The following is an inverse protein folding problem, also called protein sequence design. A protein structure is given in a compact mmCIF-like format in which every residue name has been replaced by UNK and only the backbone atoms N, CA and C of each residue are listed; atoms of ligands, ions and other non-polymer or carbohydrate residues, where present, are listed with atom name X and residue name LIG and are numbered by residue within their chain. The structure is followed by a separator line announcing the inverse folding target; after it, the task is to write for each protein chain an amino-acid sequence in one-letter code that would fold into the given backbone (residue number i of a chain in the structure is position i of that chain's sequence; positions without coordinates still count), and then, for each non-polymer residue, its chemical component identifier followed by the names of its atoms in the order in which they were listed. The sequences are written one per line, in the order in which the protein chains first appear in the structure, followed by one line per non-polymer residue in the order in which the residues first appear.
data_IF_891317183650
#
_entry.id   IF_891317183650
#
_cell.length_a   1.000
_cell.length_b   1.000
_cell.length_c   1.000
_cell.angle_alpha   90.00
_cell.angle_beta   90.00
_cell.angle_gamma   90.00
#
_symmetry.space_group_name_H-M   'P 1'
#
loop_
_entity.id
_entity.type
_entity.pdbx_description
1 polymer ?
#
# COMPACT_ATOMS: atom_id res chain seq x y z
N UNK A 1 -14.74 -11.82 23.61
CA UNK A 1 -13.10 -11.76 23.14
C UNK A 1 -12.42 -11.90 23.94
N UNK A 2 -12.13 -11.12 25.17
CA UNK A 2 -10.67 -10.81 25.59
C UNK A 2 -9.88 -12.52 26.42
N UNK A 3 -11.38 -13.20 26.90
CA UNK A 3 -10.91 -14.60 26.92
C UNK A 3 -10.83 -15.45 25.96
N UNK A 4 -11.35 -15.47 25.12
CA UNK A 4 -11.01 -15.76 23.79
C UNK A 4 -9.47 -16.16 22.85
N UNK A 5 -9.03 -14.56 22.92
CA UNK A 5 -7.71 -13.96 23.18
C UNK A 5 -6.67 -14.55 23.61
N UNK A 6 -7.14 -14.54 24.96
CA UNK A 6 -5.79 -15.05 25.79
C UNK A 6 -5.86 -16.61 26.02
N UNK A 7 -6.86 -17.71 25.78
CA UNK A 7 -6.83 -18.69 25.44
C UNK A 7 -6.15 -19.43 23.97
N UNK A 8 -6.67 -18.42 23.05
CA UNK A 8 -6.37 -18.64 22.01
C UNK A 8 -4.08 -18.55 21.65
N UNK A 9 -3.99 -17.58 22.24
CA UNK A 9 -2.61 -16.68 22.75
C UNK A 9 -1.66 -18.26 23.12
N UNK A 10 -2.76 -18.79 24.24
CA UNK A 10 -1.79 -19.83 25.31
C UNK A 10 -1.69 -21.04 24.01
N UNK A 11 -2.95 -21.11 23.47
CA UNK A 11 -3.10 -22.23 22.68
C UNK A 11 -1.97 -22.76 21.73
N UNK A 12 -2.00 -21.09 21.01
CA UNK A 12 -0.89 -21.13 19.92
C UNK A 12 0.56 -21.51 20.16
N UNK A 13 1.24 -21.08 21.81
CA UNK A 13 2.63 -21.20 22.09
C UNK A 13 2.89 -22.81 22.97
N UNK A 14 1.48 -23.75 23.33
CA UNK A 14 1.67 -24.81 23.59
C UNK A 14 1.79 -25.57 22.64
N UNK A 15 1.42 -25.19 21.05
CA UNK A 15 1.74 -25.59 19.95
C UNK A 15 3.11 -25.39 19.07
N UNK A 16 3.95 -24.80 19.80
CA UNK A 16 5.22 -24.14 19.36
C UNK A 16 5.07 -22.81 18.57
N UNK A 17 3.90 -22.25 18.38
CA UNK A 17 4.13 -20.64 17.98
C UNK A 17 4.42 -19.81 17.96
N UNK A 18 5.70 -18.69 17.70
CA UNK A 18 6.41 -18.10 18.06
C UNK A 18 5.19 -16.43 17.34
N UNK A 19 4.83 -15.29 18.14
CA UNK A 19 4.29 -14.30 18.17
C UNK A 19 5.58 -13.37 17.60
N UNK A 20 4.89 -13.03 16.25
CA UNK A 20 5.97 -11.84 15.55
C UNK A 20 6.07 -10.99 16.35
N UNK A 21 7.31 -9.96 16.93
CA UNK A 21 7.45 -8.45 17.50
C UNK A 21 7.33 -7.57 16.36
N UNK A 22 7.11 -7.83 15.50
CA UNK A 22 6.39 -6.38 14.19
C UNK A 22 4.83 -6.40 14.27
N UNK A 23 4.18 -7.18 14.06
CA UNK A 23 3.04 -7.48 14.22
C UNK A 23 2.25 -8.55 14.75
N UNK A 24 1.29 -7.81 16.20
CA UNK A 24 1.25 -9.10 17.15
C UNK A 24 -0.04 -9.66 16.54
N UNK A 25 -0.89 -9.99 15.41
CA UNK A 25 -1.12 -10.33 14.61
C UNK A 25 -0.72 -11.62 13.67
N UNK A 26 0.37 -11.97 14.02
CA UNK A 26 1.31 -12.53 12.94
C UNK A 26 1.73 -13.83 14.07
N UNK A 27 1.59 -14.96 13.75
CA UNK A 27 2.15 -16.08 14.32
C UNK A 27 2.99 -16.92 13.30
N UNK A 28 4.17 -17.65 14.24
CA UNK A 28 5.40 -18.42 12.98
C UNK A 28 5.92 -19.86 13.96
N UNK A 29 5.81 -20.57 12.90
CA UNK A 29 6.36 -22.12 13.67
C UNK A 29 7.40 -22.51 12.74
N UNK A 30 8.72 -23.06 12.78
CA UNK A 30 9.23 -23.21 11.66
C UNK A 30 9.66 -24.40 12.23
N UNK A 31 9.96 -25.93 11.62
CA UNK A 31 10.64 -27.13 11.94
C UNK A 31 11.58 -27.34 11.30
N UNK A 32 12.28 -26.67 9.83
CA UNK A 32 12.73 -26.71 8.85
C UNK A 32 12.38 -25.57 7.80
N UNK A 33 13.65 -25.95 6.63
CA UNK A 33 13.30 -24.84 5.19
C UNK A 33 12.71 -25.25 4.54
N UNK A 34 11.89 -26.85 4.67
CA UNK A 34 10.78 -26.83 4.24
C UNK A 34 9.59 -27.51 4.95
N UNK A 35 9.10 -27.04 6.37
CA UNK A 35 8.64 -27.49 6.73
C UNK A 35 8.00 -26.46 8.06
N UNK A 36 7.42 -25.39 8.22
CA UNK A 36 7.05 -24.06 8.26
C UNK A 36 5.27 -23.85 7.88
N UNK A 37 5.32 -23.09 8.86
CA UNK A 37 3.82 -22.18 8.90
C UNK A 37 3.51 -20.91 9.92
N UNK A 38 3.19 -20.14 9.28
CA UNK A 38 2.58 -19.01 9.29
C UNK A 38 1.73 -18.70 9.42
N UNK A 39 0.76 -18.15 10.45
CA UNK A 39 -0.90 -17.79 10.85
C UNK A 39 -0.60 -16.11 10.73
N UNK A 40 -1.49 -15.89 9.94
CA UNK A 40 -2.58 -14.62 10.49
C UNK A 40 -3.76 -15.16 11.18
N UNK A 41 -3.85 -14.08 12.38
CA UNK A 41 -4.76 -14.00 13.01
C UNK A 41 -5.52 -12.81 13.01
N UNK A 42 -7.10 -12.50 12.84
CA UNK A 42 -7.88 -11.51 12.79
C UNK A 42 -9.67 -11.56 13.47
N UNK A 43 -9.37 -11.57 14.81
CA UNK A 43 -10.65 -12.17 15.69
C UNK A 43 -10.52 -13.58 15.31
N UNK A 44 -11.29 -13.92 15.17
CA UNK A 44 -11.96 -14.91 15.04
C UNK A 44 -11.35 -15.93 13.32
N UNK A 45 -11.21 -14.81 12.01
CA UNK A 45 -10.41 -15.44 11.46
C UNK A 45 -8.73 -15.71 11.35
N UNK A 46 -8.93 -16.72 10.35
CA UNK A 46 -7.15 -17.17 10.56
C UNK A 46 -6.84 -17.81 8.89
N UNK A 47 -5.69 -16.75 8.77
CA UNK A 47 -5.20 -16.97 7.34
C UNK A 47 -3.74 -18.48 7.75
N UNK A 48 -3.56 -19.96 7.07
CA UNK A 48 -2.47 -20.55 7.34
C UNK A 48 -1.66 -20.05 6.10
N UNK A 49 -0.26 -20.16 6.16
CA UNK A 49 0.14 -20.08 5.05
C UNK A 49 1.50 -20.72 5.41
N UNK A 50 2.21 -21.67 4.85
CA UNK A 50 3.50 -22.65 4.67
C UNK A 50 3.50 -22.95 4.05
N UNK A 51 5.09 -24.11 4.05
CA UNK A 51 5.26 -25.30 3.52
C UNK A 51 5.36 -26.51 4.38
N UNK A 52 5.22 -27.84 3.83
CA UNK A 52 5.23 -28.95 4.95
C UNK A 52 3.35 -29.40 5.10
N UNK A 53 2.94 -30.43 4.65
CA UNK A 53 2.02 -30.78 4.19
C UNK A 53 1.53 -31.43 5.49
N UNK A 54 2.46 -32.27 6.30
CA UNK A 54 2.46 -32.46 7.75
C UNK A 54 2.06 -31.90 8.84
N UNK A 55 3.08 -30.31 8.49
CA UNK A 55 2.54 -29.27 9.45
C UNK A 55 1.47 -28.21 9.83
N UNK A 56 0.76 -28.50 8.06
CA UNK A 56 -0.45 -28.25 8.43
C UNK A 56 -1.37 -29.27 8.73
N UNK A 57 -1.95 -30.20 8.18
CA UNK A 57 -2.72 -31.49 8.61
C UNK A 57 -2.58 -31.37 9.98
N UNK A 58 -1.47 -31.06 11.13
CA UNK A 58 -1.35 -31.66 12.25
C UNK A 58 -1.94 -30.26 13.09
N UNK A 59 -1.51 -29.23 12.55
CA UNK A 59 -1.75 -27.47 12.80
C UNK A 59 -3.89 -27.95 12.93
N UNK A 60 -4.06 -28.24 11.39
CA UNK A 60 -5.62 -28.44 11.31
C UNK A 60 -6.79 -29.84 12.52
N UNK A 61 -5.95 -30.54 12.86
CA UNK A 61 -5.93 -31.70 13.48
C UNK A 61 -6.23 -31.02 14.96
N UNK A 62 -5.04 -30.74 15.60
CA UNK A 62 -5.18 -29.80 16.79
C UNK A 62 -6.28 -28.53 16.85
N UNK A 63 -6.27 -28.06 15.97
CA UNK A 63 -7.46 -26.84 15.86
C UNK A 63 -8.83 -27.69 16.10
N UNK A 64 -9.45 -28.44 15.14
CA UNK A 64 -10.00 -29.38 15.01
C UNK A 64 -10.64 -30.19 16.49
N UNK A 65 -9.67 -30.39 17.27
CA UNK A 65 -10.10 -31.03 18.43
C UNK A 65 -10.34 -29.90 19.79
N UNK A 66 -9.90 -28.73 19.53
CA UNK A 66 -9.89 -28.04 20.48
C UNK A 66 -11.07 -26.40 20.20
N UNK A 67 -11.21 -25.99 18.77
CA UNK A 67 -12.21 -25.16 18.27
C UNK A 67 -13.05 -25.84 17.54
N UNK A 68 -14.26 -24.93 17.78
CA UNK A 68 -15.18 -25.34 17.13
C UNK A 68 -14.82 -24.53 15.39
N UNK A 69 -15.27 -25.54 14.45
CA UNK A 69 -15.02 -24.82 13.34
C UNK A 69 -16.51 -24.23 12.48
N UNK A 70 -16.42 -22.94 11.47
CA UNK A 70 -17.23 -23.23 10.94
C UNK A 70 -17.31 -24.12 9.98
N UNK A 71 -18.72 -24.37 9.52
CA UNK A 71 -18.96 -25.27 7.96
C UNK A 71 -18.72 -25.08 6.88
N UNK A 72 -18.38 -23.34 7.00
CA UNK A 72 -17.80 -22.76 5.48
C UNK A 72 -16.08 -22.74 5.83
N UNK A 73 -15.34 -23.28 6.82
CA UNK A 73 -14.00 -23.11 6.71
C UNK A 73 -13.64 -23.91 5.49
N UNK A 74 -12.86 -22.88 4.95
CA UNK A 74 -12.08 -23.46 4.08
C UNK A 74 -10.88 -24.24 4.21
N UNK A 75 -10.67 -25.77 3.55
CA UNK A 75 -9.85 -26.20 3.84
C UNK A 75 -8.49 -26.14 3.44
N UNK A 76 -7.23 -26.83 3.79
CA UNK A 76 -5.83 -26.66 3.37
C UNK A 76 -5.93 -26.06 1.65
N UNK A 77 -5.15 -25.29 1.30
CA UNK A 77 -5.10 -25.32 -0.42
C UNK A 77 -6.63 -24.48 -0.75
N UNK A 78 -7.13 -24.39 -0.25
CA UNK A 78 -8.71 -23.88 -0.62
C UNK A 78 -9.38 -22.62 -0.15
N UNK A 79 -8.17 -21.71 -0.43
CA UNK A 79 -8.43 -19.77 0.26
C UNK A 79 -8.94 -19.34 -0.90
N UNK A 80 -10.35 -19.05 -0.67
CA UNK A 80 -10.70 -18.03 -1.91
C UNK A 80 -11.21 -16.78 -1.41
N UNK A 81 -11.08 -16.39 0.27
CA UNK A 81 -12.11 -15.24 0.79
C UNK A 81 -11.28 -15.18 1.85
N UNK A 82 -10.16 -13.74 2.07
CA UNK A 82 -9.96 -13.82 3.92
C UNK A 82 -10.18 -11.60 3.87
N UNK A 83 -11.10 -11.80 4.83
CA UNK A 83 -11.57 -10.53 5.68
C UNK A 83 -12.41 -9.75 4.45
N UNK A 84 -13.03 -10.08 3.17
CA UNK A 84 -13.42 -9.68 2.65
C UNK A 84 -12.75 -9.31 1.04
N UNK A 85 -11.44 -10.00 1.23
CA UNK A 85 -10.36 -9.85 -0.06
C UNK A 85 -10.56 -11.20 -0.65
N UNK A 86 -11.20 -11.36 -1.83
CA UNK A 86 -10.88 -12.27 -2.68
C UNK A 86 -9.83 -12.76 -3.16
N UNK A 87 -9.11 -13.98 -2.71
CA UNK A 87 -7.85 -14.35 -3.31
C UNK A 87 -8.02 -15.30 -4.27
N UNK A 88 -7.03 -15.07 -5.43
CA UNK A 88 -6.97 -16.05 -6.49
C UNK A 88 -5.87 -16.63 -6.59
N UNK A 89 -5.44 -17.75 -6.65
CA UNK A 89 -4.21 -18.76 -7.05
C UNK A 89 -4.20 -18.85 -8.44
N UNK A 90 -2.92 -18.95 -9.02
CA UNK A 90 -2.58 -19.27 -10.24
C UNK A 90 -1.71 -20.13 -10.00
N UNK A 91 -1.05 -20.92 -10.72
CA UNK A 91 0.32 -21.28 -10.86
C UNK A 91 1.83 -20.57 -10.69
N UNK A 92 1.37 -19.55 -11.60
CA UNK A 92 2.71 -18.45 -11.40
C UNK A 92 2.60 -16.98 -10.43
N UNK A 93 1.45 -17.01 -10.35
CA UNK A 93 0.84 -15.38 -9.66
C UNK A 93 -0.39 -15.89 -8.60
N UNK A 94 -0.32 -14.80 -7.89
CA UNK A 94 -1.91 -15.01 -6.93
C UNK A 94 -2.39 -13.23 -7.14
N UNK A 95 -4.02 -13.48 -7.15
CA UNK A 95 -4.66 -11.96 -7.09
C UNK A 95 -5.04 -11.62 -6.10
N UNK A 96 -5.35 -10.44 -5.67
CA UNK A 96 -5.58 -9.83 -4.85
C UNK A 96 -6.57 -8.78 -4.92
N UNK A 97 -8.01 -9.07 -4.46
CA UNK A 97 -8.72 -8.12 -5.23
C UNK A 97 -10.19 -7.88 -4.11
N UNK A 98 -11.03 -6.70 -4.06
CA UNK A 98 -12.34 -6.96 -3.27
C UNK A 98 -13.44 -6.34 -3.80
N UNK A 99 -14.14 -8.05 -4.62
CA UNK A 99 -15.54 -7.60 -5.71
C UNK A 99 -16.52 -7.68 -5.22
N UNK A 100 -16.53 -8.08 -3.84
CA UNK A 100 -17.60 -7.93 -3.33
C UNK A 100 -17.95 -6.85 -2.59
N UNK A 101 -17.05 -6.29 -2.01
CA UNK A 101 -16.80 -4.77 -1.07
C UNK A 101 -17.61 -3.82 -2.12
N UNK A 102 -16.50 -3.81 -3.44
CA UNK A 102 -16.66 -2.98 -4.56
C UNK A 102 -18.39 -3.18 -5.15
N UNK A 103 -18.62 -4.08 -5.33
CA UNK A 103 -20.12 -4.55 -5.73
C UNK A 103 -21.00 -3.26 -5.35
N UNK A 104 -20.95 -2.93 -3.77
CA UNK A 104 -21.92 -2.18 -3.28
C UNK A 104 -21.74 -0.86 -3.65
N UNK A 105 -20.82 -0.30 -4.12
CA UNK A 105 -20.77 0.90 -4.73
C UNK A 105 -22.01 1.56 -5.63
N UNK A 106 -22.09 1.19 -6.80
CA UNK A 106 -23.11 1.41 -7.21
C UNK A 106 -24.59 2.17 -6.76
N UNK A 107 -24.90 1.31 -5.46
CA UNK A 107 -25.89 2.00 -4.61
C UNK A 107 -25.86 2.76 -3.53
N UNK A 108 -24.55 2.93 -3.30
CA UNK A 108 -24.52 4.14 -2.47
C UNK A 108 -24.07 5.53 -3.19
N UNK A 109 -23.87 5.74 -4.35
CA UNK A 109 -23.35 6.73 -5.18
C UNK A 109 -24.19 7.09 -6.52
N UNK A 110 -24.26 7.77 -7.22
CA UNK A 110 -24.90 8.62 -8.48
C UNK A 110 -24.60 7.60 -9.38
N UNK A 111 -24.95 8.68 -10.66
CA UNK A 111 -25.24 7.35 -12.01
C UNK A 111 -23.21 7.75 -12.52
N UNK A 112 -23.02 6.67 -13.10
CA UNK A 112 -21.76 6.63 -13.91
C UNK A 112 -21.27 7.89 -14.72
N UNK A 113 -19.96 8.54 -14.49
CA UNK A 113 -19.88 9.53 -15.04
C UNK A 113 -19.44 9.04 -16.64
N UNK A 114 -19.77 9.70 -17.93
CA UNK A 114 -19.15 9.98 -18.97
C UNK A 114 -17.55 9.00 -19.51
N UNK A 115 -16.53 9.41 -18.17
CA UNK A 115 -15.42 8.88 -18.06
C UNK A 115 -14.73 9.08 -17.30
N UNK A 116 -14.64 7.87 -16.80
CA UNK A 116 -13.99 7.00 -15.59
C UNK A 116 -12.18 6.49 -15.65
N UNK A 117 -11.58 7.29 -16.56
CA UNK A 117 -10.50 6.99 -17.08
C UNK A 117 -9.35 7.18 -15.52
N UNK A 118 -9.50 7.63 -14.81
CA UNK A 118 -8.81 8.14 -13.60
C UNK A 118 -9.24 8.30 -12.22
N UNK A 119 -8.98 8.28 -10.71
CA UNK A 119 -9.68 8.17 -9.89
C UNK A 119 -10.27 9.46 -9.33
N UNK A 120 -9.46 10.63 -10.02
CA UNK A 120 -9.79 11.61 -9.40
C UNK A 120 -9.87 12.87 -10.98
N UNK A 121 -10.50 13.22 -11.20
CA UNK A 121 -10.49 14.77 -12.23
C UNK A 121 -9.55 15.78 -12.28
N UNK A 122 -8.67 16.08 -13.03
CA UNK A 122 -7.62 17.26 -12.89
C UNK A 122 -8.51 18.90 -12.99
N UNK A 123 -10.24 18.48 -13.87
CA UNK A 123 -10.34 19.60 -13.95
C UNK A 123 -11.26 20.08 -12.45
N UNK A 124 -11.78 19.72 -11.89
CA UNK A 124 -12.45 19.57 -10.17
C UNK A 124 -11.86 19.42 -9.51
N UNK A 125 -11.27 20.91 -8.83
CA UNK A 125 -10.73 21.31 -7.74
C UNK A 125 -11.96 21.00 -6.27
N UNK A 126 -11.25 20.15 -5.73
CA UNK A 126 -11.89 19.85 -4.42
C UNK A 126 -11.74 20.83 -3.19
N UNK A 127 -10.56 22.01 -3.71
CA UNK A 127 -9.98 23.20 -3.12
C UNK A 127 -10.59 24.10 -3.48
N UNK A 128 -11.31 24.17 -4.58
CA UNK A 128 -12.22 25.28 -5.28
C UNK A 128 -13.09 25.89 -3.94
N UNK A 129 -13.14 27.39 -4.19
CA UNK A 129 -14.28 28.07 -3.21
C UNK A 129 -15.77 27.83 -3.27
N UNK A 130 -15.92 27.57 -1.91
CA UNK A 130 -17.38 27.71 -2.23
C UNK A 130 -18.46 28.72 -3.18
N UNK A 131 -18.89 28.38 -4.12
CA UNK A 131 -18.97 29.42 -5.14
C UNK A 131 -20.88 28.49 -6.02
N UNK A 132 -21.68 30.03 -5.34
CA UNK A 132 -22.87 29.55 -6.18
C UNK A 132 -23.82 29.43 -7.70
N UNK A 133 -22.49 28.90 -8.12
CA UNK A 133 -22.71 28.86 -9.65
C UNK A 133 -21.70 27.42 -9.77
N UNK A 134 -20.25 27.99 -9.63
CA UNK A 134 -19.39 27.09 -10.26
C UNK A 134 -18.90 25.90 -9.51
N UNK A 135 -19.15 25.94 -7.99
CA UNK A 135 -19.32 25.03 -7.15
C UNK A 135 -19.65 25.62 -6.08
N UNK A 136 -21.23 25.13 -5.80
CA UNK A 136 -22.09 25.23 -4.72
C UNK A 136 -21.71 24.21 -3.40
N UNK A 137 -22.52 24.46 -2.66
CA UNK A 137 -23.22 23.15 -1.29
C UNK A 137 -23.64 22.32 -2.37
N UNK A 138 -22.92 21.15 -1.20
CA UNK A 138 -23.41 20.21 -1.63
C UNK A 138 -24.64 19.73 -1.01
N UNK A 139 -26.32 19.59 -1.61
CA UNK A 139 -27.43 19.47 -0.98
C UNK A 139 -28.23 18.22 -1.46
N UNK A 140 -27.28 16.89 -2.06
CA UNK A 140 -27.51 15.73 -2.33
C UNK A 140 -28.03 15.09 -1.14
N UNK A 141 -28.77 14.17 -1.05
CA UNK A 141 -29.25 13.30 0.02
C UNK A 141 -28.38 12.07 0.44
N UNK A 142 -27.35 11.67 -0.37
CA UNK A 142 -26.56 11.03 -0.61
C UNK A 142 -25.28 11.41 0.44
N UNK A 143 -25.23 10.03 2.01
CA UNK A 143 -24.19 10.78 2.66
C UNK A 143 -22.83 9.67 2.22
N UNK A 144 -22.20 10.66 1.42
CA UNK A 144 -20.56 10.58 1.34
C UNK A 144 -19.46 9.74 2.09
N UNK A 145 -19.91 9.63 3.27
CA UNK A 145 -19.05 9.21 4.21
C UNK A 145 -18.99 7.81 4.08
N UNK A 146 -20.54 7.09 3.27
CA UNK A 146 -20.42 5.42 3.54
C UNK A 146 -19.62 4.63 2.65
N UNK A 147 -19.66 6.03 0.96
CA UNK A 147 -18.89 4.87 -0.22
C UNK A 147 -17.93 5.22 -0.45
N UNK A 148 -16.89 6.49 0.49
CA UNK A 148 -15.83 6.84 0.22
C UNK A 148 -15.13 5.87 1.40
N UNK A 149 -15.50 5.47 2.98
CA UNK A 149 -15.42 4.35 3.45
C UNK A 149 -15.24 2.92 3.02
N UNK A 150 -16.29 2.69 1.88
CA UNK A 150 -16.03 1.75 1.17
C UNK A 150 -14.30 1.97 0.17
N UNK A 151 -14.50 3.27 -0.63
CA UNK A 151 -13.52 3.31 -1.07
C UNK A 151 -11.81 3.22 -0.39
N UNK A 152 -11.69 3.72 0.66
CA UNK A 152 -10.51 3.70 1.70
C UNK A 152 -10.65 2.32 1.81
N UNK A 153 -11.60 1.50 2.38
CA UNK A 153 -10.92 -0.08 2.82
C UNK A 153 -10.10 -0.94 1.13
N UNK A 154 -11.04 -0.29 0.54
CA UNK A 154 -10.53 -1.06 -1.18
C UNK A 154 -9.15 -0.59 -0.98
N UNK A 155 -8.34 0.52 -1.06
CA UNK A 155 -7.78 1.04 -1.53
C UNK A 155 -6.60 1.15 -0.50
N UNK A 156 -6.58 0.68 0.61
CA UNK A 156 -5.78 0.50 2.01
C UNK A 156 -5.36 -1.21 1.70
N UNK A 157 -6.13 -2.12 1.13
CA UNK A 157 -6.41 -3.60 0.96
C UNK A 157 -5.60 -3.81 -0.35
N UNK A 158 -6.08 -3.33 -1.43
CA UNK A 158 -5.61 -4.19 -2.86
C UNK A 158 -5.51 -2.66 -3.88
N UNK A 159 -6.13 -1.74 -3.67
CA UNK A 159 -5.98 -0.96 -4.72
C UNK A 159 -5.24 0.26 -4.19
N UNK A 160 -3.63 0.10 -4.04
CA UNK A 160 -2.79 1.02 -4.14
C UNK A 160 -2.64 2.55 -4.67
N UNK A 161 -3.32 2.23 -5.73
CA UNK A 161 -3.42 3.13 -7.16
C UNK A 161 -4.38 4.24 -6.89
N UNK A 162 -5.58 4.40 -6.10
CA UNK A 162 -6.53 4.90 -5.65
C UNK A 162 -6.38 5.29 -4.15
N UNK A 163 -5.28 5.21 -3.39
CA UNK A 163 -4.92 5.67 -1.98
C UNK A 163 -4.55 6.82 -1.91
N UNK A 164 -3.62 7.61 -2.74
CA UNK A 164 -4.23 8.97 -3.15
C UNK A 164 -5.78 9.94 -2.88
N UNK A 165 -6.45 9.53 -3.65
CA UNK A 165 -7.45 9.63 -4.02
C UNK A 165 -8.26 9.77 -2.87
N UNK A 166 -8.73 8.53 -2.23
CA UNK A 166 -9.38 8.13 -1.40
C UNK A 166 -9.42 9.27 0.16
N UNK A 167 -7.94 8.93 0.32
CA UNK A 167 -7.52 9.60 1.40
C UNK A 167 -7.56 11.12 1.50
N UNK A 168 -7.28 11.31 0.28
CA UNK A 168 -7.61 12.89 -0.19
C UNK A 168 -9.03 13.97 0.06
N UNK A 169 -9.95 12.68 -0.56
CA UNK A 169 -11.22 13.18 -0.36
C UNK A 169 -11.73 12.97 0.88
N UNK A 170 -11.17 12.15 1.89
CA UNK A 170 -11.55 11.95 3.36
C UNK A 170 -11.29 13.31 3.94
N UNK A 171 -10.14 14.08 3.62
CA UNK A 171 -10.33 14.89 4.38
C UNK A 171 -11.19 16.23 3.98
N UNK A 172 -12.03 15.83 2.97
CA UNK A 172 -12.64 17.39 2.63
C UNK A 172 -14.27 16.76 3.44
N UNK A 173 -14.63 15.67 3.20
CA UNK A 173 -16.32 14.64 3.77
C UNK A 173 -16.58 15.51 5.35
N UNK A 174 -15.13 15.41 6.17
CA UNK A 174 -15.03 15.93 7.69
C UNK A 174 -15.27 17.29 7.46
N UNK A 175 -15.36 18.17 6.57
CA UNK A 175 -15.72 19.21 6.87
C UNK A 175 -17.24 20.21 6.43
N UNK A 176 -17.61 21.33 7.65
CA UNK A 176 -18.58 22.02 7.70
C UNK A 176 -19.41 21.93 6.74
N UNK A 177 -18.93 22.18 5.07
CA UNK A 177 -19.57 22.59 4.33
C UNK A 177 -19.12 21.47 3.24
N UNK A 178 -19.86 20.59 2.39
CA UNK A 178 -19.31 19.79 1.19
C UNK A 178 -20.15 20.43 0.10
N UNK A 179 -18.65 20.29 -0.97
CA UNK A 179 -18.95 21.19 -2.01
C UNK A 179 -19.58 19.87 -2.97
N UNK A 180 -20.57 20.63 -4.18
CA UNK A 180 -20.50 19.52 -5.37
C UNK A 180 -19.64 18.84 -6.31
N UNK A 181 -18.26 19.59 -6.27
CA UNK A 181 -16.86 19.51 -6.76
C UNK A 181 -16.30 18.26 -5.89
N UNK A 182 -16.70 18.06 -4.90
CA UNK A 182 -15.86 16.91 -3.90
C UNK A 182 -17.03 15.57 -3.80
N UNK A 183 -18.78 15.82 -4.04
CA UNK A 183 -19.49 15.01 -4.09
C UNK A 183 -19.29 14.78 -5.49
N UNK A 184 -18.46 14.60 -7.01
CA UNK A 184 -18.80 14.70 -8.19
C UNK A 184 -17.44 13.53 -8.04
N UNK A 185 -16.50 14.24 -7.56
CA UNK A 185 -15.13 13.33 -7.34
C UNK A 185 -15.08 12.44 -6.24
N UNK A 186 -16.19 12.06 -4.81
CA UNK A 186 -16.29 10.86 -4.73
C UNK A 186 -16.78 9.56 -5.88
N UNK A 187 -18.08 10.72 -6.02
CA UNK A 187 -18.58 9.82 -6.99
C UNK A 187 -18.41 8.85 -8.20
N UNK A 188 -16.94 10.12 -9.20
CA UNK A 188 -15.28 9.56 -9.91
C UNK A 188 -15.04 8.17 -9.36
N UNK A 189 -14.67 8.46 -7.92
CA UNK A 189 -13.87 7.65 -7.54
C UNK A 189 -14.44 6.19 -7.20
N UNK A 190 -15.97 5.98 -6.63
CA UNK A 190 -16.43 5.09 -6.83
C UNK A 190 -16.70 4.06 -8.11
N UNK A 191 -16.87 5.30 -9.06
CA UNK A 191 -17.18 4.59 -10.43
C UNK A 191 -16.19 3.69 -10.99
N UNK A 192 -14.88 4.55 -10.87
CA UNK A 192 -13.59 4.17 -11.42
C UNK A 192 -13.40 3.08 -10.78
N UNK A 193 -13.09 2.65 -9.67
CA UNK A 193 -13.31 1.34 -8.44
C UNK A 193 -14.54 0.50 -9.35
N UNK A 194 -15.40 0.41 -9.70
CA UNK A 194 -16.41 -0.14 -10.38
C UNK A 194 -16.03 -0.99 -11.59
N UNK A 195 -15.72 0.16 -12.39
CA UNK A 195 -15.21 0.06 -14.29
C UNK A 195 -13.98 -0.95 -14.22
N UNK A 196 -12.91 -0.82 -13.08
CA UNK A 196 -11.62 -1.38 -13.49
C UNK A 196 -11.49 -2.48 -12.37
N UNK A 197 -12.64 -3.19 -11.76
CA UNK A 197 -12.90 -4.20 -10.90
C UNK A 197 -12.45 -5.34 -11.63
N UNK A 198 -12.61 -5.31 -12.75
CA UNK A 198 -11.87 -7.24 -12.82
C UNK A 198 -10.63 -6.77 -13.73
N UNK A 199 -10.11 -5.19 -14.24
CA UNK A 199 -8.75 -4.87 -14.64
C UNK A 199 -7.77 -4.70 -14.06
N UNK A 200 -7.97 -4.36 -12.83
CA UNK A 200 -6.93 -3.44 -11.90
C UNK A 200 -7.14 -4.20 -10.34
N UNK A 201 -6.09 -5.53 -10.45
CA UNK A 201 -6.09 -6.28 -9.53
C UNK A 201 -4.57 -6.36 -9.21
N UNK A 202 -4.41 -6.40 -7.60
CA UNK A 202 -3.32 -6.32 -7.24
C UNK A 202 -2.39 -8.01 -7.58
N UNK A 203 -1.44 -7.84 -7.72
CA UNK A 203 -0.65 -9.41 -8.58
C UNK A 203 0.46 -9.75 -7.80
N UNK A 204 0.64 -10.70 -7.35
CA UNK A 204 1.94 -11.46 -6.77
C UNK A 204 2.53 -12.44 -7.45
N UNK A 205 4.02 -12.25 -7.65
CA UNK A 205 4.45 -13.13 -9.01
C UNK A 205 5.69 -14.15 -7.76
N UNK A 206 6.26 -15.14 -8.35
CA UNK A 206 7.70 -15.26 -7.78
C UNK A 206 8.49 -14.55 -7.83
N UNK A 207 9.18 -14.13 -7.24
CA UNK A 207 10.25 -12.79 -7.75
C UNK A 207 11.47 -13.20 -6.74
N UNK A 208 12.97 -12.83 -7.23
CA UNK A 208 13.77 -12.66 -6.63
C UNK A 208 13.97 -12.77 -4.52
N UNK A 209 12.38 -12.02 -4.34
CA UNK A 209 12.80 -11.98 -2.77
C UNK A 209 13.41 -10.82 -2.35
N UNK A 210 14.10 -9.58 -3.15
CA UNK A 210 14.58 -8.57 -2.64
C UNK A 210 13.41 -7.53 -2.65
N UNK A 211 13.69 -6.83 -1.28
CA UNK A 211 13.08 -5.84 -1.09
C UNK A 211 13.06 -4.68 -1.44
N UNK A 212 12.63 -3.88 -1.92
CA UNK A 212 12.57 -2.53 -2.61
C UNK A 212 11.81 -1.55 -2.56
N UNK A 213 12.50 0.28 -2.65
CA UNK A 213 11.01 0.79 -2.24
C UNK A 213 11.09 2.31 -2.93
N UNK A 214 10.35 2.68 -3.43
CA UNK A 214 10.47 3.95 -4.00
C UNK A 214 9.42 4.90 -3.18
N UNK A 215 9.85 6.49 -3.53
CA UNK A 215 9.09 7.56 -2.76
C UNK A 215 9.12 8.48 -3.20
N UNK A 216 8.16 9.55 -2.69
CA UNK A 216 7.81 10.68 -3.63
C UNK A 216 7.14 11.65 -2.65
N UNK A 217 7.08 12.87 -2.75
CA UNK A 217 6.61 14.11 -2.22
C UNK A 217 6.07 15.28 -2.87
N UNK A 218 4.86 16.03 -2.87
CA UNK A 218 4.33 17.25 -3.38
C UNK A 218 4.76 18.09 -2.68
N UNK A 219 5.70 19.44 -2.84
CA UNK A 219 5.44 20.46 -1.75
C UNK A 219 4.26 21.47 -1.49
N UNK A 220 3.63 21.69 -0.54
CA UNK A 220 2.57 22.15 -0.25
C UNK A 220 1.18 22.62 -1.58
N UNK A 221 1.01 20.98 -1.72
CA UNK A 221 -0.07 20.94 -2.72
C UNK A 221 -1.54 20.42 -2.00
N UNK A 222 -1.73 21.00 -0.54
CA UNK A 222 -3.13 20.90 0.09
C UNK A 222 -3.43 22.64 -0.11
N UNK A 223 -4.36 22.90 0.36
CA UNK A 223 -5.10 24.10 0.86
C UNK A 223 -4.61 24.81 2.55
N UNK A 224 -4.34 24.03 2.96
CA UNK A 224 -3.35 24.34 4.51
C UNK A 224 -1.65 24.57 4.37
N UNK A 225 -1.27 24.52 3.14
CA UNK A 225 -0.08 24.63 2.53
C UNK A 225 0.79 23.77 3.13
N UNK A 226 0.93 22.23 3.48
CA UNK A 226 1.02 21.28 3.46
C UNK A 226 1.42 20.32 2.54
N UNK A 227 2.33 18.90 2.76
CA UNK A 227 3.19 18.94 1.96
C UNK A 227 2.16 17.52 1.66
N UNK A 228 1.98 16.31 0.67
CA UNK A 228 2.22 14.87 0.38
C UNK A 228 3.17 14.32 0.51
N UNK A 229 3.24 13.37 1.51
CA UNK A 229 4.66 12.42 0.92
C UNK A 229 4.16 10.99 0.72
N UNK A 230 4.75 10.29 0.19
CA UNK A 230 4.02 8.81 -0.23
C UNK A 230 5.02 8.14 -0.43
N UNK A 231 5.44 6.59 -0.43
CA UNK A 231 6.00 5.51 -0.60
C UNK A 231 5.22 4.19 -0.76
N UNK A 232 6.02 3.18 -2.12
CA UNK A 232 5.67 1.86 -1.68
C UNK A 232 6.77 0.96 -1.70
N UNK A 233 6.71 -0.28 -1.37
CA UNK A 233 7.53 -1.31 -1.28
C UNK A 233 7.11 -2.35 -2.32
N UNK A 234 8.30 -3.16 -2.59
CA UNK A 234 8.15 -4.41 -3.17
C UNK A 234 8.90 -5.76 -3.04
N UNK A 235 8.04 -6.89 -2.97
CA UNK A 235 9.42 -8.07 -2.45
C UNK A 235 9.57 -8.59 -3.82
N UNK A 236 10.76 -8.08 -4.78
CA UNK A 236 11.03 -8.41 -6.33
C UNK A 236 10.58 -7.45 -7.27
N UNK A 237 11.21 -7.58 -8.54
CA UNK A 237 10.79 -7.15 -9.68
C UNK A 237 9.34 -7.87 -9.99
N UNK A 238 8.79 -7.15 -10.49
CA UNK A 238 7.29 -8.07 -11.66
C UNK A 238 6.35 -8.16 -10.89
N UNK A 239 6.49 -7.93 -9.66
CA UNK A 239 5.47 -8.24 -8.47
C UNK A 239 4.83 -6.86 -7.92
N UNK A 240 3.59 -7.15 -7.55
CA UNK A 240 2.39 -6.07 -6.54
C UNK A 240 3.06 -5.21 -5.49
N UNK A 241 2.88 -4.33 -4.96
CA UNK A 241 3.03 -3.82 -3.86
C UNK A 241 2.80 -4.64 -2.44
N UNK A 242 3.94 -4.60 -1.75
CA UNK A 242 3.55 -5.32 -0.36
C UNK A 242 3.15 -4.46 0.74
N UNK A 243 3.41 -2.82 1.01
CA UNK A 243 3.32 -1.84 1.57
C UNK A 243 3.69 -0.82 1.06
N UNK A 244 2.56 0.52 1.24
CA UNK A 244 2.55 1.41 0.17
C UNK A 244 2.20 2.52 1.78
N UNK A 245 2.17 3.86 1.19
CA UNK A 245 1.67 5.07 1.85
C UNK A 245 1.08 6.36 1.50
N UNK A 246 0.17 6.54 1.37
CA UNK A 246 0.17 8.59 1.02
C UNK A 246 -0.39 8.60 2.29
N UNK A 247 0.19 10.25 2.27
CA UNK A 247 -0.07 11.14 3.76
C UNK A 247 -0.01 12.45 3.41
N UNK A 248 -0.80 13.66 4.12
CA UNK A 248 -0.46 14.94 4.41
C UNK A 248 0.93 14.54 5.41
N UNK A 249 1.34 15.21 5.51
CA UNK A 249 2.15 16.15 6.75
C UNK A 249 1.62 16.32 7.72
N UNK A 250 2.19 16.08 8.67
CA UNK A 250 1.67 16.52 9.95
C UNK A 250 1.59 18.23 10.33
N UNK A 251 3.16 19.19 10.06
CA UNK A 251 3.49 20.11 10.13
C UNK A 251 3.63 20.54 8.48
N UNK A 252 3.79 21.89 8.45
CA UNK A 252 4.36 22.41 7.40
C UNK A 252 5.70 22.71 6.77
N UNK A 253 6.19 22.03 5.83
CA UNK A 253 7.41 22.15 5.47
C UNK A 253 7.92 22.92 4.24
N UNK A 254 9.47 24.00 4.46
CA UNK A 254 9.47 25.07 4.11
C UNK A 254 10.09 24.54 2.50
N UNK A 255 10.42 23.72 1.92
CA UNK A 255 11.33 23.46 0.96
C UNK A 255 10.95 22.03 0.20
N UNK A 256 10.90 21.99 -1.21
CA UNK A 256 10.88 20.76 -1.67
C UNK A 256 11.80 19.49 -1.46
N UNK A 257 12.79 20.25 -1.00
CA UNK A 257 14.21 19.18 -0.37
C UNK A 257 13.47 18.59 0.59
N UNK A 258 12.63 19.49 1.58
CA UNK A 258 12.51 18.89 3.29
C UNK A 258 10.84 18.27 2.91
N UNK A 259 10.45 17.97 2.07
CA UNK A 259 9.21 17.26 1.46
C UNK A 259 9.48 15.89 1.25
N UNK A 260 10.67 16.07 0.10
CA UNK A 260 11.27 14.62 -0.08
C UNK A 260 12.01 14.32 1.09
N UNK A 261 12.57 14.91 1.35
CA UNK A 261 13.39 14.22 2.59
C UNK A 261 12.65 13.35 4.03
N UNK A 262 11.63 14.22 3.90
CA UNK A 262 10.50 13.60 4.65
C UNK A 262 9.73 12.36 4.20
N UNK A 263 9.31 11.94 3.05
CA UNK A 263 9.39 10.75 1.99
C UNK A 263 10.20 9.60 2.64
N UNK A 264 11.55 9.97 2.39
CA UNK A 264 12.79 9.27 2.36
C UNK A 264 12.77 8.96 3.94
N UNK A 265 12.39 9.71 4.73
CA UNK A 265 12.41 9.19 6.58
C UNK A 265 11.74 7.95 6.61
N UNK A 266 9.74 8.34 6.44
CA UNK A 266 8.71 7.75 6.47
C UNK A 266 8.73 6.41 5.82
N UNK A 267 10.05 6.28 4.56
CA UNK A 267 10.03 4.91 3.78
C UNK A 267 10.77 4.10 4.53
N UNK A 268 12.15 5.12 4.90
CA UNK A 268 13.76 3.92 5.54
C UNK A 268 12.87 3.13 6.65
N UNK A 269 12.07 4.26 7.79
CA UNK A 269 11.08 3.50 8.73
C UNK A 269 10.13 2.33 8.54
N UNK A 270 9.73 2.58 7.40
CA UNK A 270 8.73 1.18 6.57
C UNK A 270 9.64 -0.03 6.29
N UNK A 271 10.68 0.63 5.94
CA UNK A 271 11.83 -0.28 5.07
C UNK A 271 12.32 -1.43 6.58
N UNK A 272 12.78 -0.72 7.63
CA UNK A 272 13.16 -1.18 9.08
C UNK A 272 12.17 -2.61 9.62
N UNK A 273 10.87 -1.75 9.35
CA UNK A 273 9.88 -2.92 9.82
C UNK A 273 9.30 -4.13 9.06
N UNK A 274 9.28 -3.71 7.93
CA UNK A 274 9.10 -5.10 6.98
C UNK A 274 10.55 -5.82 6.68
N UNK A 275 12.38 -5.34 7.30
CA UNK A 275 13.34 -6.26 7.27
C UNK A 275 13.21 -6.75 8.57
N UNK A 276 12.93 -6.33 9.50
CA UNK A 276 12.89 -6.85 11.14
C UNK A 276 11.00 -8.47 10.28
N UNK A 277 10.61 -8.30 10.31
CA UNK A 277 9.36 -9.13 9.35
C UNK A 277 9.48 -9.86 8.58
N UNK A 278 10.20 -9.64 7.57
CA UNK A 278 11.23 -10.37 6.42
C UNK A 278 12.10 -11.24 7.48
N UNK A 279 12.53 -10.96 7.90
CA UNK A 279 13.76 -12.08 9.26
C UNK A 279 12.88 -12.46 9.90
N UNK A 280 12.26 -12.33 10.72
CA UNK A 280 11.12 -13.65 11.30
C UNK A 280 10.59 -14.40 10.95
N UNK A 281 10.03 -14.32 9.18
CA UNK A 281 9.38 -15.42 8.55
C UNK A 281 10.80 -15.70 7.71
N UNK A 282 11.89 -15.82 7.97
CA UNK A 282 12.71 -16.88 6.96
C UNK A 282 13.24 -16.23 6.47
N UNK A 283 12.99 -14.96 5.46
CA UNK A 283 13.42 -13.89 4.50
C UNK A 283 14.25 -12.98 4.70
N UNK A 284 15.12 -13.28 5.47
CA UNK A 284 16.29 -12.12 5.75
C UNK A 284 16.84 -11.33 4.44
N UNK A 285 17.04 -9.85 4.66
CA UNK A 285 17.23 -9.33 3.69
C UNK A 285 18.97 -9.18 3.68
N UNK A 286 20.02 -9.48 3.23
CA UNK A 286 20.86 -9.35 3.43
C UNK A 286 21.97 -8.42 2.96
N UNK A 287 21.17 -7.71 1.78
CA UNK A 287 21.59 -6.53 1.01
C UNK A 287 21.42 -5.52 1.75
N UNK A 288 21.62 -3.99 1.23
CA UNK A 288 20.61 -2.91 1.66
C UNK A 288 19.67 -3.26 1.18
N UNK A 289 18.62 -2.96 1.17
CA UNK A 289 17.35 -2.47 0.48
C UNK A 289 17.35 -1.32 -0.36
N UNK A 290 17.57 -1.09 -1.73
CA UNK A 290 17.43 -0.27 -2.86
C UNK A 290 16.14 0.86 -2.30
N UNK A 291 16.36 2.04 -2.13
CA UNK A 291 15.04 3.39 -2.20
C UNK A 291 15.36 4.12 -3.16
N UNK A 292 14.56 4.61 -3.99
CA UNK A 292 14.69 5.38 -5.61
C UNK A 292 13.67 6.29 -5.43
N UNK A 293 14.88 7.54 -5.67
CA UNK A 293 13.63 9.15 -5.72
C UNK A 293 14.01 9.56 -6.50
N UNK A 294 13.08 10.47 -7.13
CA UNK A 294 13.76 11.43 -8.13
C UNK A 294 14.21 12.67 -7.68
N UNK A 295 14.31 12.46 -6.52
CA UNK A 295 14.81 14.37 -5.34
C UNK A 295 16.50 14.13 -5.09
N UNK A 296 17.28 14.84 -6.60
CA UNK A 296 18.64 14.88 -6.43
C UNK A 296 19.13 15.36 -5.24
N UNK A 297 18.38 16.49 -5.03
CA UNK A 297 19.18 16.86 -3.89
C UNK A 297 19.09 16.27 -2.48
N UNK A 298 17.84 15.64 -2.39
CA UNK A 298 17.99 14.11 -1.07
C UNK A 298 19.00 12.95 -1.37
N UNK A 299 18.82 12.67 -2.73
CA UNK A 299 20.53 11.71 -2.61
C UNK A 299 21.67 12.23 -2.65
N UNK A 300 21.77 13.14 -3.37
CA UNK A 300 22.88 13.78 -2.74
C UNK A 300 23.58 14.07 -0.95
N UNK A 301 22.16 14.62 -0.57
CA UNK A 301 22.06 15.02 0.97
C UNK A 301 22.52 14.11 1.58
N UNK A 302 21.93 13.19 1.41
CA UNK A 302 22.08 11.45 2.01
C UNK A 302 23.66 11.22 1.65
N UNK A 303 24.67 11.36 0.56
CA UNK A 303 25.64 10.45 0.06
C UNK A 303 27.05 11.59 0.44
N UNK A 304 26.83 12.53 1.23
CA UNK A 304 27.97 13.32 1.06
C UNK A 304 28.07 13.72 2.96
N UNK A 305 28.90 13.33 3.25
CA UNK A 305 29.88 12.88 4.98
C UNK A 305 29.46 14.59 5.87
N UNK A 306 29.63 15.63 4.78
CA UNK A 306 29.32 17.03 5.64
C UNK A 306 28.05 17.11 5.80
N UNK A 307 27.43 17.48 7.20
CA UNK A 307 25.88 17.88 7.21
C UNK A 307 26.16 18.96 7.23
N UNK A 308 25.30 19.70 5.98
CA UNK A 308 25.33 21.46 5.85
C UNK A 308 24.58 21.49 6.88
N UNK A 309 24.93 23.34 7.25
CA UNK A 309 24.20 24.25 8.60
C UNK A 309 23.06 23.91 7.95
N UNK A 310 22.02 23.00 7.40
CA UNK A 310 20.49 22.93 7.72
C UNK A 310 19.56 23.47 8.82
N UNK A 311 18.45 23.44 8.78
CA UNK A 311 17.71 23.49 10.09
C UNK A 311 17.50 22.57 10.78
N UNK A 312 17.88 22.68 11.99
CA UNK A 312 17.98 21.39 12.86
C UNK A 312 16.90 20.25 12.59
N UNK A 313 15.64 20.11 12.15
CA UNK A 313 15.02 19.47 11.94
C UNK A 313 15.66 18.64 10.42
N UNK A 314 15.91 19.35 9.52
CA UNK A 314 16.49 18.33 8.39
C UNK A 314 18.05 17.83 8.44
N UNK A 315 18.64 18.51 9.32
CA UNK A 315 20.07 17.33 10.06
C UNK A 315 19.76 16.15 10.32
N UNK A 316 18.44 16.20 11.62
CA UNK A 316 18.83 15.03 12.04
C UNK A 316 17.88 14.19 11.15
N UNK A 317 17.02 14.22 10.51
CA UNK A 317 16.19 13.29 9.17
C UNK A 317 17.28 12.53 8.77
N UNK A 318 18.56 13.74 7.67
CA UNK A 318 19.47 13.01 6.75
C UNK A 318 20.33 12.22 8.04
N UNK A 319 20.64 12.67 9.17
CA UNK A 319 21.43 12.09 10.15
C UNK A 319 20.91 10.45 10.30
N UNK A 320 19.69 10.40 10.59
CA UNK A 320 19.23 8.82 10.46
C UNK A 320 18.92 8.30 9.19
N UNK A 321 18.91 8.83 8.18
CA UNK A 321 19.24 7.71 6.70
C UNK A 321 20.92 7.78 6.52
N UNK A 322 21.49 8.67 6.99
CA UNK A 322 23.10 8.39 6.48
C UNK A 322 23.36 7.21 7.75
N UNK A 323 22.69 7.05 9.32
CA UNK A 323 23.18 5.91 9.71
C UNK A 323 22.50 4.66 9.52
N UNK A 324 21.48 4.61 8.63
CA UNK A 324 21.07 3.55 8.07
C UNK A 324 21.57 2.79 6.82
N UNK A 325 22.36 4.01 5.92
CA UNK A 325 23.00 3.49 4.76
C UNK A 325 24.39 3.20 5.34
N UNK A 326 24.87 3.74 6.51
CA UNK A 326 26.51 3.14 7.26
C UNK A 326 26.39 1.28 7.70
N UNK A 327 25.23 1.48 8.39
CA UNK A 327 24.68 0.07 8.79
C UNK A 327 23.92 -0.89 7.38
N UNK A 328 24.32 -0.65 6.31
CA UNK A 328 23.86 -1.11 5.19
C UNK A 328 22.65 -2.10 5.19
N UNK A 329 21.60 -1.00 5.95
CA UNK A 329 20.55 -1.51 5.68
C UNK A 329 19.49 -1.01 4.44
N UNK A 330 19.50 0.02 3.90
CA UNK A 330 19.37 0.91 2.95
C UNK A 330 20.76 0.91 2.24
N UNK A 331 20.47 1.52 0.61
CA UNK A 331 21.20 2.31 -0.15
C UNK A 331 19.79 3.42 -1.07
N UNK A 332 20.25 4.71 -1.34
CA UNK A 332 19.44 5.47 -1.65
C UNK A 332 20.04 5.70 -3.25
N UNK A 333 19.19 5.71 -4.20
CA UNK A 333 19.73 6.17 -5.44
C UNK A 333 18.34 7.32 -6.33
N UNK A 334 18.96 7.79 -7.45
CA UNK A 334 18.55 8.61 -8.54
C UNK A 334 17.25 7.79 -9.32
N UNK A 335 16.42 8.25 -9.74
CA UNK A 335 15.62 7.77 -10.94
C UNK A 335 15.18 9.04 -11.28
N UNK A 336 14.96 9.20 -13.11
CA UNK A 336 13.83 9.72 -13.50
C UNK A 336 12.47 9.98 -12.95
N UNK A 337 12.10 11.12 -12.98
CA UNK A 337 10.84 11.82 -12.52
C UNK A 337 9.93 10.99 -13.30
N UNK A 338 10.07 10.39 -14.43
CA UNK A 338 9.01 9.42 -15.31
C UNK A 338 9.03 8.14 -14.74
N UNK A 339 9.94 7.77 -14.24
CA UNK A 339 9.63 6.21 -13.78
C UNK A 339 9.56 6.55 -12.24
N UNK A 340 9.13 7.25 -11.36
CA UNK A 340 8.79 7.70 -10.26
C UNK A 340 7.56 7.49 -10.01
N UNK A 341 7.16 6.14 -9.87
CA UNK A 341 6.47 5.22 -9.82
C UNK A 341 4.68 5.78 -8.44
N UNK A 342 6.20 6.27 -7.39
CA UNK A 342 5.28 7.04 -6.21
C UNK A 342 4.76 7.96 -6.01
N UNK A 343 4.75 8.95 -7.30
CA UNK A 343 4.23 9.56 -7.97
C UNK A 343 2.86 9.99 -7.76
N UNK A 344 1.88 8.42 -7.75
CA UNK A 344 0.34 8.23 -7.39
C UNK A 344 0.12 8.43 -5.96
N UNK A 345 0.54 8.43 -5.38
CA UNK A 345 0.54 9.00 -3.45
C UNK A 345 0.61 10.43 -2.87
N UNK A 346 1.02 11.21 -4.19
CA UNK A 346 0.99 12.17 -4.23
C UNK A 346 0.64 13.37 -4.79
N UNK A 347 0.13 12.73 -6.03
CA UNK A 347 -0.69 13.97 -7.12
C UNK A 347 -1.53 13.30 -7.16
N UNK A 348 -2.22 14.66 -8.10
CA UNK A 348 -3.29 13.76 -8.90
C UNK A 348 -2.90 13.76 -10.61
N UNK A 349 -2.72 12.89 -10.69
CA UNK A 349 -2.70 12.46 -12.36
C UNK A 349 -3.02 12.27 -13.54
N UNK A 350 -2.55 13.05 -14.47
CA UNK A 350 -3.31 12.80 -15.87
C UNK A 350 -3.72 11.06 -16.33
N UNK A 351 -4.78 10.73 -16.58
CA UNK A 351 -5.53 9.52 -17.04
C UNK A 351 -3.76 8.06 -17.73
N UNK A 352 -3.64 8.93 -18.61
CA UNK A 352 -2.26 7.95 -19.49
C UNK A 352 -1.34 7.85 -18.20
N UNK A 353 -0.37 8.44 -17.51
CA UNK A 353 0.73 8.86 -16.67
C UNK A 353 0.08 7.85 -14.84
N UNK A 354 -1.38 8.36 -14.93
CA UNK A 354 -1.79 7.77 -13.74
C UNK A 354 -2.20 5.62 -14.36
N UNK A 355 -2.25 5.70 -15.48
CA UNK A 355 -2.62 4.38 -15.86
C UNK A 355 -1.15 3.62 -15.68
N UNK A 356 -0.22 4.38 -16.54
CA UNK A 356 1.38 3.34 -16.80
C UNK A 356 1.88 3.40 -15.03
N UNK A 357 1.73 4.38 -14.20
CA UNK A 357 2.26 4.05 -12.84
C UNK A 357 1.40 2.99 -12.16
N UNK A 358 0.09 3.08 -12.18
CA UNK A 358 -0.85 1.93 -11.61
C UNK A 358 -0.71 0.41 -12.55
N UNK A 359 -0.51 0.36 -13.37
CA UNK A 359 0.51 -0.97 -14.15
C UNK A 359 1.46 -1.17 -13.39
N UNK A 360 2.58 -0.30 -13.03
CA UNK A 360 4.07 -0.61 -12.60
C UNK A 360 3.33 -1.38 -11.47
N UNK A 361 2.47 -1.47 -10.49
CA UNK A 361 2.20 -1.23 -9.20
C UNK A 361 1.44 -2.89 -9.14
N UNK A 362 0.54 -2.89 -9.95
CA UNK A 362 -0.34 -3.85 -10.03
C UNK A 362 0.45 -4.94 -10.64
N UNK A 363 0.95 -5.00 -11.33
CA UNK A 363 1.60 -5.79 -12.37
C UNK A 363 1.02 -6.61 -12.77
N UNK A 364 -0.02 -6.63 -13.19
CA UNK A 364 -1.25 -7.10 -14.53
C UNK A 364 -0.64 -7.72 -15.59
N UNK A 365 -1.20 -8.51 -15.96
CA UNK A 365 -0.44 -9.38 -17.43
C UNK A 365 -0.55 -8.39 -18.46
N UNK A 366 0.59 -7.37 -18.84
CA UNK A 366 0.66 -6.40 -19.96
C UNK A 366 0.21 -7.70 -20.99
N UNK A 367 -0.19 -7.14 -22.12
CA UNK A 367 -0.70 -7.71 -23.39
C UNK A 367 1.55 -7.05 -24.18
N UNK A 368 2.10 -8.53 -24.52
CA UNK A 368 3.33 -8.51 -24.83
C UNK A 368 3.68 -6.91 -26.01
N UNK A 369 2.90 -6.98 -26.47
CA UNK A 369 2.51 -5.54 -28.03
C UNK A 369 3.16 -4.19 -26.72
N UNK A 370 2.15 -4.34 -25.31
CA UNK A 370 2.40 -2.77 -24.62
C UNK A 370 4.26 -2.77 -23.48
N UNK A 371 4.96 -4.19 -23.78
CA UNK A 371 5.70 -4.63 -22.95
C UNK A 371 7.07 -3.40 -23.75
N UNK A 372 7.12 -2.66 -24.93
CA UNK A 372 7.87 -1.71 -24.97
C UNK A 372 7.98 -0.42 -24.23
N UNK A 373 9.08 -0.71 -22.78
CA UNK A 373 8.99 0.24 -21.98
C UNK A 373 8.92 0.30 -20.09
N UNK A 374 8.38 -0.87 -20.24
CA UNK A 374 8.06 -1.28 -18.73
C UNK A 374 8.93 -0.26 -17.58
N UNK A 375 8.56 0.67 -17.07
CA UNK A 375 9.33 1.87 -16.11
C UNK A 375 10.18 0.46 -15.26
N UNK A 376 10.00 -0.49 -14.60
CA UNK A 376 10.53 -1.04 -13.90
C UNK A 376 12.17 -1.78 -14.57
N UNK A 377 11.45 -2.04 -15.61
CA UNK A 377 13.54 -2.99 -16.68
C UNK A 377 14.09 -1.83 -16.88
N UNK A 378 13.58 -0.80 -17.00
CA UNK A 378 14.70 0.54 -17.16
C UNK A 378 15.60 0.51 -15.73
N UNK A 379 14.81 0.76 -14.59
CA UNK A 379 15.13 1.21 -13.24
C UNK A 379 15.81 -0.02 -12.81
N UNK A 380 15.76 -1.19 -12.61
CA UNK A 380 16.35 -2.29 -12.26
C UNK A 380 17.47 -3.17 -13.03
N UNK A 381 17.67 -3.03 -14.07
CA UNK A 381 18.55 -3.81 -15.01
C UNK A 381 19.90 -3.13 -15.29
N UNK A 382 20.10 -1.95 -14.95
CA UNK A 382 21.70 -0.92 -15.02
C UNK A 382 22.46 -0.79 -13.36
N UNK A 383 22.00 -1.84 -12.85
CA UNK A 383 21.97 -1.94 -11.03
C UNK A 383 22.43 -3.27 -10.68
N UNK A 384 22.48 -4.20 -11.61
CA UNK A 384 22.66 -5.84 -11.50
C UNK A 384 24.10 -5.67 -12.84
#
# INVERSE_FOLDING_TARGET
CKDFYVHYVTWLREHGFTQSTVDACVWFRFRGPKDFVILLTHSDDNLCVGLGDASKKELMEAWSADFDQSPDSAGVDNLHEFLGLRVDRKDDHMLISAPGIIAKLPAMVGSCPSSCSSPLSVTHGCDDPVDPVKNPPYEGKIDLRQPLGVCLFVALSCRPDVAHAAIWLSSYVGRKILTKNVARQVNRLAWYLVTTLETHVLCFRKSDGVLRALMDASLANDASLKSWYGFSTTLGVNTGVIAFRSALARSIVASTRDSELLACLHCTYRVFALRLFLAEIGLQQVAPTPMGSDAMAVIQGVSVKTVHRDSRWSAIRFAVIKQAMEDLLISCYHLPGTDNGSDIYTKVLPPALHFDFEHAMHQLGWPASAARGSLEHRCFLELV
#
